data_IF_773296621969
#
_entry.id   IF_773296621969
#
_cell.length_a   1.000
_cell.length_b   1.000
_cell.length_c   1.000
_cell.angle_alpha   90.00
_cell.angle_beta   90.00
_cell.angle_gamma   90.00
#
_symmetry.space_group_name_H-M   'P 1'
#
loop_
_entity.id
_entity.type
_entity.pdbx_description
1 polymer ?
#
# COMPACT_ATOMS: atom_id res chain seq x y z
N UNK A 1 -20.41 1.01 -1.29
CA UNK A 1 -19.84 1.91 0.31
C UNK A 1 -21.29 2.54 0.15
N UNK A 2 -21.90 2.98 1.71
CA UNK A 2 -22.29 4.28 1.73
C UNK A 2 -21.23 5.81 1.89
N UNK A 3 -22.37 6.42 1.87
CA UNK A 3 -21.37 7.90 1.75
C UNK A 3 -21.08 8.32 3.22
N UNK A 4 -21.42 8.17 4.18
CA UNK A 4 -20.75 8.08 5.50
C UNK A 4 -19.66 7.40 5.63
N UNK A 5 -19.83 5.96 5.31
CA UNK A 5 -18.26 5.51 5.31
C UNK A 5 -17.13 5.68 4.42
N UNK A 6 -17.58 6.31 3.49
CA UNK A 6 -16.36 6.62 2.71
C UNK A 6 -16.10 8.31 2.57
N UNK A 7 -17.08 9.51 2.86
CA UNK A 7 -17.15 10.63 2.80
C UNK A 7 -16.66 10.90 4.72
N UNK A 8 -16.91 9.82 5.42
CA UNK A 8 -17.16 10.20 6.65
C UNK A 8 -17.77 11.48 7.12
N UNK A 9 -19.00 11.89 6.16
CA UNK A 9 -19.78 13.04 6.02
C UNK A 9 -21.04 12.50 4.98
N UNK A 10 -22.34 13.20 5.61
CA UNK A 10 -23.05 12.88 4.29
C UNK A 10 -23.13 14.72 3.31
N UNK A 11 -23.36 13.46 1.93
CA UNK A 11 -22.95 14.35 1.09
C UNK A 11 -24.25 14.71 -0.07
N UNK A 12 -25.36 14.04 0.27
CA UNK A 12 -26.24 13.95 -0.02
C UNK A 12 -27.28 15.02 -0.06
N UNK A 13 -28.16 15.44 -0.78
CA UNK A 13 -29.00 16.58 -0.04
C UNK A 13 -30.37 16.51 0.31
N UNK A 14 -30.75 17.12 1.46
CA UNK A 14 -31.45 17.26 2.67
C UNK A 14 -32.84 16.48 2.19
N UNK A 15 -33.33 17.52 0.32
CA UNK A 15 -34.53 16.50 0.26
C UNK A 15 -34.20 15.40 -0.85
N UNK A 16 -34.04 14.16 -0.99
CA UNK A 16 -34.15 13.20 -1.33
C UNK A 16 -35.97 12.33 -1.97
N UNK A 17 -36.57 13.24 -2.21
CA UNK A 17 -37.77 12.84 -2.77
C UNK A 17 -37.51 12.90 -4.25
N UNK A 18 -37.00 13.18 -5.12
CA UNK A 18 -36.73 13.19 -6.02
C UNK A 18 -35.64 11.73 -6.86
N UNK A 19 -35.09 11.37 -5.53
CA UNK A 19 -33.67 10.18 -5.66
C UNK A 19 -34.76 8.74 -6.10
N UNK A 20 -33.40 7.90 -6.70
CA UNK A 20 -34.36 6.24 -7.03
C UNK A 20 -33.80 5.96 -5.76
N UNK A 21 -34.84 4.85 -5.35
CA UNK A 21 -35.08 4.13 -4.30
C UNK A 21 -34.95 2.52 -5.42
N UNK A 22 -33.48 2.10 -4.98
CA UNK A 22 -32.69 0.38 -4.95
C UNK A 22 -33.18 -0.20 -4.29
N UNK A 23 -33.09 -1.21 -4.67
CA UNK A 23 -33.71 -2.49 -3.55
C UNK A 23 -32.52 -3.33 -4.03
N UNK A 24 -32.64 -4.27 -2.95
CA UNK A 24 -30.84 -5.38 -3.06
C UNK A 24 -31.26 -6.08 -4.21
N UNK A 25 -30.20 -6.56 -5.02
CA UNK A 25 -30.24 -7.06 -6.16
C UNK A 25 -30.29 -6.48 -7.54
N UNK A 26 -30.76 -4.99 -7.44
CA UNK A 26 -30.96 -4.00 -8.60
C UNK A 26 -29.17 -3.60 -8.65
N UNK A 27 -29.22 -3.02 -9.91
CA UNK A 27 -28.42 -2.20 -10.60
C UNK A 27 -28.43 -1.00 -11.18
N UNK A 28 -26.75 -0.18 -10.53
CA UNK A 28 -26.88 1.04 -11.08
C UNK A 28 -25.94 1.87 -11.69
N UNK A 29 -26.06 2.39 -12.69
CA UNK A 29 -24.79 2.84 -13.55
C UNK A 29 -24.27 3.79 -13.45
N UNK A 30 -23.30 4.45 -12.77
CA UNK A 30 -22.45 5.51 -12.54
C UNK A 30 -22.21 5.72 -14.10
N UNK A 31 -22.12 6.94 -14.06
CA UNK A 31 -21.98 7.56 -15.90
C UNK A 31 -20.69 8.02 -15.60
N UNK A 32 -20.45 8.45 -14.25
CA UNK A 32 -18.99 9.59 -14.03
C UNK A 32 -17.85 8.63 -14.69
N UNK A 33 -16.95 8.89 -15.22
CA UNK A 33 -15.36 8.90 -15.19
C UNK A 33 -14.38 8.65 -13.95
N UNK A 34 -13.82 7.69 -14.05
CA UNK A 34 -12.62 7.61 -12.66
C UNK A 34 -11.62 6.86 -12.63
N UNK A 35 -11.05 6.78 -12.41
CA UNK A 35 -9.77 5.81 -12.98
C UNK A 35 -9.64 4.65 -12.73
N UNK A 36 -9.51 3.93 -13.63
CA UNK A 36 -9.77 2.06 -14.13
C UNK A 36 -11.10 2.65 -14.60
N UNK A 37 -11.86 3.07 -14.61
CA UNK A 37 -13.69 3.28 -15.41
C UNK A 37 -13.98 4.33 -16.12
N UNK A 38 -13.59 4.21 -17.51
CA UNK A 38 -13.47 5.46 -18.82
C UNK A 38 -14.26 5.29 -19.06
N UNK A 39 -15.13 4.47 -18.92
CA UNK A 39 -16.93 4.53 -19.09
C UNK A 39 -18.10 4.41 -18.40
N UNK A 40 -17.44 4.83 -16.94
CA UNK A 40 -18.55 4.78 -15.91
C UNK A 40 -17.95 3.03 -15.33
N UNK A 41 -19.31 2.56 -14.42
CA UNK A 41 -19.38 1.50 -13.67
C UNK A 41 -20.44 1.40 -13.58
N UNK A 42 -21.10 -0.04 -13.60
CA UNK A 42 -22.35 -0.75 -13.50
C UNK A 42 -22.00 -1.53 -11.89
N UNK A 43 -22.52 -1.35 -11.28
CA UNK A 43 -22.99 -1.95 -9.81
C UNK A 43 -24.32 -2.46 -8.94
N UNK A 44 -24.12 -3.75 -8.58
CA UNK A 44 -25.22 -4.41 -7.75
C UNK A 44 -25.17 -3.75 -6.68
N UNK A 45 -26.37 -3.55 -6.23
CA UNK A 45 -26.45 -2.98 -4.48
C UNK A 45 -26.46 -4.58 -3.86
N UNK A 46 -25.55 -4.53 -3.04
CA UNK A 46 -25.65 -6.48 -2.74
C UNK A 46 -25.19 -5.89 -0.45
N UNK A 47 -24.88 -5.04 -0.36
CA UNK A 47 -24.77 -4.56 1.06
C UNK A 47 -26.00 -3.95 1.87
N UNK A 48 -26.98 -3.88 1.31
CA UNK A 48 -28.04 -2.88 1.98
C UNK A 48 -29.49 -3.56 1.00
N UNK A 49 -30.63 -3.63 2.38
CA UNK A 49 -31.50 -4.17 1.30
C UNK A 49 -32.52 -3.18 0.80
N UNK A 50 -32.32 -2.01 0.95
CA UNK A 50 -32.33 -0.70 -0.03
C UNK A 50 -31.45 0.72 0.28
N UNK A 51 -31.19 1.42 -0.96
CA UNK A 51 -30.42 2.72 -0.92
C UNK A 51 -31.17 3.87 -1.92
N UNK A 52 -31.09 4.63 -1.59
CA UNK A 52 -31.59 5.81 -2.19
C UNK A 52 -29.96 6.58 -3.50
N UNK A 53 -30.53 6.82 -4.71
CA UNK A 53 -29.52 6.68 -5.51
C UNK A 53 -29.61 8.58 -6.44
N UNK A 54 -29.05 9.36 -6.78
CA UNK A 54 -29.07 10.54 -7.42
C UNK A 54 -29.93 10.09 -8.43
N UNK A 55 -30.65 10.95 -9.34
CA UNK A 55 -31.14 10.77 -10.77
C UNK A 55 -29.99 10.93 -11.71
N UNK A 56 -28.47 11.37 -11.32
CA UNK A 56 -27.42 11.33 -12.41
C UNK A 56 -27.28 9.43 -12.90
N UNK A 57 -27.48 8.80 -11.53
CA UNK A 57 -27.29 7.25 -12.36
C UNK A 57 -28.90 6.38 -13.16
N UNK A 58 -28.54 5.42 -14.03
CA UNK A 58 -29.43 4.64 -14.71
C UNK A 58 -29.41 3.67 -13.89
N UNK A 59 -30.70 3.04 -13.46
CA UNK A 59 -31.32 2.37 -12.07
C UNK A 59 -31.58 1.45 -12.94
N UNK A 60 -31.91 0.09 -13.28
CA UNK A 60 -32.73 -1.31 -13.32
C UNK A 60 -32.67 -2.56 -12.43
N UNK A 61 -33.10 -3.41 -12.74
CA UNK A 61 -33.15 -4.80 -12.31
C UNK A 61 -33.48 -5.65 -13.70
N UNK A 62 -32.99 -6.72 -13.45
CA UNK A 62 -32.50 -7.75 -14.53
C UNK A 62 -34.14 -8.77 -14.87
N UNK A 63 -34.11 -9.24 -15.66
CA UNK A 63 -35.93 -9.70 -15.86
C UNK A 63 -35.20 -11.12 -16.19
N UNK A 64 -34.14 -11.77 -16.62
CA UNK A 64 -34.09 -13.31 -17.20
C UNK A 64 -32.28 -13.88 -16.90
N UNK A 65 -31.67 -13.05 -16.97
CA UNK A 65 -30.23 -13.67 -16.50
C UNK A 65 -29.71 -13.92 -15.51
N UNK A 66 -28.82 -14.76 -14.66
CA UNK A 66 -27.81 -15.13 -13.94
C UNK A 66 -27.45 -13.63 -12.91
N UNK A 67 -27.73 -13.04 -12.38
CA UNK A 67 -27.58 -11.84 -11.63
C UNK A 67 -26.16 -12.29 -11.22
N UNK A 68 -25.32 -12.88 -10.60
CA UNK A 68 -23.56 -12.68 -10.45
C UNK A 68 -23.27 -12.67 -11.71
N UNK A 69 -23.78 -13.79 -12.83
CA UNK A 69 -23.09 -13.53 -13.45
C UNK A 69 -22.62 -11.93 -14.65
N UNK A 70 -24.22 -11.26 -14.39
CA UNK A 70 -24.60 -9.91 -14.99
C UNK A 70 -23.26 -9.43 -13.94
N UNK A 71 -23.49 -9.18 -12.58
CA UNK A 71 -22.39 -9.09 -11.72
C UNK A 71 -20.80 -8.58 -12.35
N UNK A 72 -20.50 -10.15 -12.86
CA UNK A 72 -19.23 -10.27 -13.27
C UNK A 72 -19.13 -10.11 -14.42
N UNK A 73 -19.87 -9.48 -15.36
CA UNK A 73 -19.96 -9.49 -17.00
C UNK A 73 -19.80 -8.06 -16.96
N UNK A 74 -20.72 -6.99 -16.17
CA UNK A 74 -19.96 -5.58 -15.74
C UNK A 74 -18.66 -5.56 -15.62
N UNK A 75 -18.15 -5.93 -14.32
CA UNK A 75 -16.79 -5.74 -13.62
C UNK A 75 -16.19 -6.32 -14.74
N UNK A 76 -16.05 -6.92 -15.90
CA UNK A 76 -14.78 -7.11 -16.52
C UNK A 76 -14.60 -5.91 -17.87
N UNK A 77 -15.53 -5.01 -17.76
CA UNK A 77 -15.75 -3.90 -18.16
C UNK A 77 -15.60 -3.79 -19.94
N UNK A 78 -15.95 -5.47 -20.20
CA UNK A 78 -16.38 -5.50 -21.68
C UNK A 78 -17.68 -4.71 -22.41
N UNK A 79 -18.64 -4.54 -22.05
CA UNK A 79 -19.23 -3.48 -22.15
C UNK A 79 -19.00 -2.09 -22.60
N UNK A 80 -17.71 -1.96 -21.89
CA UNK A 80 -17.70 -0.57 -22.62
C UNK A 80 -17.83 -0.11 -24.24
N UNK A 81 -17.91 -1.32 -24.73
CA UNK A 81 -17.41 -1.07 -26.46
C UNK A 81 -19.01 -0.57 -26.84
N UNK A 82 -19.43 -0.71 -26.37
CA UNK A 82 -20.90 -0.41 -26.69
C UNK A 82 -21.52 1.06 -26.51
N UNK A 83 -21.07 1.16 -24.89
CA UNK A 83 -20.86 2.59 -24.23
C UNK A 83 -20.42 3.56 -25.34
N UNK A 84 -19.15 3.23 -25.51
CA UNK A 84 -18.04 4.31 -26.33
C UNK A 84 -19.07 4.39 -27.66
N UNK A 85 -20.09 3.85 -28.48
CA UNK A 85 -20.53 3.94 -29.58
C UNK A 85 -21.99 4.91 -29.23
N UNK A 86 -22.25 5.13 -28.29
CA UNK A 86 -23.44 5.92 -27.28
C UNK A 86 -23.43 7.33 -26.70
N UNK A 87 -21.81 6.89 -26.14
CA UNK A 87 -21.42 8.25 -25.46
C UNK A 87 -21.20 9.60 -26.52
N UNK A 88 -21.88 10.23 -26.60
CA UNK A 88 -21.28 11.55 -27.36
C UNK A 88 -20.15 12.29 -26.81
N UNK A 89 -19.60 12.70 -27.19
CA UNK A 89 -18.54 13.43 -26.99
C UNK A 89 -19.04 14.76 -26.40
N UNK A 90 -19.23 15.37 -25.35
CA UNK A 90 -19.83 16.00 -24.49
C UNK A 90 -19.31 16.31 -23.23
N UNK A 91 -18.19 15.86 -22.04
CA UNK A 91 -17.87 15.59 -21.08
C UNK A 91 -17.20 17.03 -21.43
N UNK A 92 -17.85 17.75 -21.49
CA UNK A 92 -17.55 19.55 -20.62
C UNK A 92 -17.76 19.41 -19.68
N UNK A 93 -17.21 19.83 -18.54
CA UNK A 93 -17.01 20.15 -17.30
C UNK A 93 -17.52 18.75 -16.29
N UNK A 94 -16.17 18.16 -15.83
CA UNK A 94 -16.68 17.48 -14.52
C UNK A 94 -16.92 16.07 -14.71
N UNK A 95 -16.25 15.10 -16.19
CA UNK A 95 -15.88 13.84 -16.01
C UNK A 95 -17.19 13.11 -16.24
N UNK A 96 -18.68 13.72 -16.32
CA UNK A 96 -19.96 12.28 -16.87
C UNK A 96 -20.16 12.50 -18.28
N UNK A 97 -20.38 11.64 -18.29
CA UNK A 97 -20.43 10.80 -19.96
C UNK A 97 -21.86 11.54 -19.74
N UNK A 98 -22.20 11.84 -20.95
CA UNK A 98 -23.39 11.64 -21.50
C UNK A 98 -24.16 10.56 -22.59
N UNK A 99 -24.50 9.91 -21.64
CA UNK A 99 -25.69 8.25 -22.36
C UNK A 99 -26.69 8.82 -22.02
N UNK A 100 -27.29 8.53 -23.16
CA UNK A 100 -29.10 8.54 -23.03
C UNK A 100 -29.78 7.46 -22.05
N UNK A 101 -30.71 7.27 -21.69
CA UNK A 101 -31.20 6.21 -20.57
C UNK A 101 -31.54 4.94 -21.90
N UNK A 102 -32.52 5.57 -23.04
CA UNK A 102 -32.95 4.54 -23.72
C UNK A 102 -32.00 3.84 -24.70
N UNK A 103 -30.71 4.76 -25.26
CA UNK A 103 -30.12 4.15 -25.96
C UNK A 103 -28.98 2.85 -24.84
N UNK A 104 -28.99 3.48 -23.38
CA UNK A 104 -27.96 2.54 -22.81
C UNK A 104 -28.80 1.07 -22.85
N UNK A 105 -30.19 1.47 -23.28
CA UNK A 105 -31.07 -0.32 -22.58
C UNK A 105 -30.99 -0.83 -23.90
N UNK A 106 -30.83 -0.27 -25.07
CA UNK A 106 -30.65 -0.05 -26.37
C UNK A 106 -29.32 -0.68 -27.25
N UNK A 107 -28.69 -0.69 -25.59
CA UNK A 107 -27.27 -1.81 -25.70
C UNK A 107 -27.02 -3.39 -26.33
N UNK A 108 -26.42 -3.51 -26.88
CA UNK A 108 -26.13 -5.15 -27.69
C UNK A 108 -25.13 -6.00 -26.48
N UNK A 109 -25.35 -7.20 -25.91
CA UNK A 109 -24.04 -7.58 -25.31
C UNK A 109 -24.32 -8.98 -25.48
N UNK A 110 -22.88 -9.94 -26.02
CA UNK A 110 -23.35 -11.42 -25.72
C UNK A 110 -22.69 -11.88 -25.03
N UNK A 111 -23.97 -12.74 -24.52
CA UNK A 111 -23.62 -13.22 -23.34
C UNK A 111 -23.95 -14.90 -23.51
N UNK A 112 -23.38 -15.67 -22.60
CA UNK A 112 -24.06 -17.36 -22.81
C UNK A 112 -25.95 -16.86 -23.17
N UNK A 113 -26.58 -17.92 -23.49
CA UNK A 113 -27.97 -18.01 -23.79
C UNK A 113 -28.85 -18.72 -22.34
N UNK A 114 -27.77 -19.79 -22.50
CA UNK A 114 -27.63 -20.92 -21.12
C UNK A 114 -27.52 -20.22 -19.74
N UNK A 115 -28.53 -20.57 -18.88
CA UNK A 115 -28.71 -20.09 -17.61
C UNK A 115 -27.38 -21.16 -16.88
N UNK A 116 -27.63 -22.18 -17.27
CA UNK A 116 -26.49 -23.04 -16.72
C UNK A 116 -25.24 -22.75 -16.57
N UNK A 117 -25.16 -22.16 -17.87
CA UNK A 117 -23.93 -22.01 -18.57
C UNK A 117 -23.15 -20.62 -17.52
N UNK A 118 -23.97 -19.45 -17.45
CA UNK A 118 -24.20 -18.29 -16.83
C UNK A 118 -23.70 -18.93 -15.31
N UNK A 119 -24.67 -19.62 -14.42
CA UNK A 119 -23.91 -20.05 -13.23
C UNK A 119 -23.05 -20.39 -13.48
N UNK A 120 -22.42 -21.16 -14.03
CA UNK A 120 -20.99 -22.28 -13.72
C UNK A 120 -19.93 -20.84 -13.87
N UNK A 121 -19.99 -19.67 -14.48
CA UNK A 121 -19.04 -18.64 -14.77
C UNK A 121 -18.91 -17.95 -13.59
N UNK A 122 -20.68 -17.85 -12.89
CA UNK A 122 -20.58 -16.98 -11.79
C UNK A 122 -19.87 -17.63 -10.66
N UNK A 123 -20.15 -18.81 -10.32
CA UNK A 123 -19.68 -19.16 -9.15
C UNK A 123 -17.97 -19.57 -9.23
N UNK A 124 -17.47 -19.96 -10.32
CA UNK A 124 -16.39 -19.86 -10.90
C UNK A 124 -15.73 -18.45 -10.26
N UNK A 125 -15.97 -17.54 -10.57
CA UNK A 125 -15.54 -16.20 -10.65
C UNK A 125 -15.69 -15.73 -9.17
N UNK A 126 -16.73 -16.11 -8.22
CA UNK A 126 -17.18 -15.90 -6.86
C UNK A 126 -15.92 -16.63 -6.23
N UNK A 127 -15.98 -17.86 -7.30
CA UNK A 127 -14.76 -18.74 -5.72
C UNK A 127 -13.63 -18.13 -5.52
N UNK A 128 -13.01 -17.22 -7.21
CA UNK A 128 -12.00 -16.34 -6.77
C UNK A 128 -12.09 -15.53 -6.42
N UNK A 129 -13.05 -14.67 -6.21
CA UNK A 129 -13.12 -13.33 -5.51
C UNK A 129 -13.01 -13.52 -4.12
N UNK A 130 -13.53 -14.70 -3.60
CA UNK A 130 -13.33 -14.88 -2.17
C UNK A 130 -11.80 -15.76 -2.05
N UNK A 131 -11.22 -16.26 -2.74
CA UNK A 131 -9.93 -16.45 -2.84
C UNK A 131 -8.99 -15.24 -2.79
N UNK A 132 -8.90 -14.66 -3.33
CA UNK A 132 -8.09 -13.11 -3.49
C UNK A 132 -8.63 -12.64 -2.16
N UNK A 133 -9.70 -12.53 -1.58
CA UNK A 133 -10.12 -11.38 -0.58
C UNK A 133 -9.48 -12.15 0.60
N UNK A 134 -9.79 -13.59 0.70
CA UNK A 134 -8.89 -14.58 1.31
C UNK A 134 -7.11 -14.48 1.62
N UNK A 135 -6.59 -14.00 0.68
CA UNK A 135 -5.43 -13.81 0.77
C UNK A 135 -4.84 -12.78 0.74
N UNK A 136 -5.42 -11.56 0.74
CA UNK A 136 -5.47 -10.47 1.04
C UNK A 136 -5.48 -9.98 2.69
N UNK A 137 -6.00 -11.26 3.09
CA UNK A 137 -6.43 -11.36 4.68
C UNK A 137 -5.18 -11.68 5.40
N UNK A 138 -4.63 -12.31 4.55
CA UNK A 138 -3.77 -13.44 5.40
C UNK A 138 -2.66 -12.09 5.27
N UNK A 139 -2.36 -12.04 4.03
CA UNK A 139 -1.13 -10.85 3.67
C UNK A 139 -0.91 -9.92 5.12
N UNK A 140 -2.56 -9.25 5.31
CA UNK A 140 -2.67 -8.30 6.52
C UNK A 140 -2.41 -8.76 7.69
N UNK A 141 -2.71 -10.21 8.34
CA UNK A 141 -2.63 -10.29 9.17
C UNK A 141 -1.45 -11.05 9.53
N UNK A 142 -0.32 -11.55 8.42
CA UNK A 142 0.94 -11.35 8.41
C UNK A 142 1.95 -10.19 9.13
N UNK A 143 1.46 -9.12 8.29
CA UNK A 143 1.69 -7.92 8.75
C UNK A 143 1.45 -7.39 10.18
N UNK A 144 0.13 -7.99 10.67
CA UNK A 144 0.17 -7.21 11.82
C UNK A 144 1.02 -8.26 12.83
N UNK A 145 0.77 -9.66 12.90
CA UNK A 145 2.15 -10.86 13.05
C UNK A 145 3.18 -10.34 13.73
N UNK A 146 3.33 -9.79 11.71
CA UNK A 146 4.86 -9.10 12.64
C UNK A 146 5.16 -7.92 13.26
N UNK A 147 3.92 -6.85 13.33
CA UNK A 147 4.56 -6.16 13.93
C UNK A 147 4.38 -6.44 15.91
N UNK A 148 3.35 -7.52 16.13
CA UNK A 148 3.24 -7.89 16.97
C UNK A 148 4.31 -8.60 17.65
N UNK A 149 4.88 -9.40 17.31
CA UNK A 149 6.20 -9.62 17.50
C UNK A 149 7.27 -8.98 17.90
N UNK A 150 7.53 -7.67 16.71
CA UNK A 150 8.12 -7.02 16.77
C UNK A 150 8.54 -6.33 18.21
N UNK A 151 7.00 -5.60 18.37
CA UNK A 151 6.73 -4.44 19.35
C UNK A 151 6.86 -5.73 20.84
N UNK A 152 6.60 -6.80 20.25
CA UNK A 152 6.86 -7.76 21.88
C UNK A 152 7.99 -8.58 22.27
N UNK A 153 9.18 -8.43 21.12
CA UNK A 153 10.60 -8.68 21.58
C UNK A 153 11.20 -7.20 21.97
N UNK A 154 10.81 -5.72 21.50
CA UNK A 154 12.17 -4.92 21.71
C UNK A 154 11.13 -4.13 23.05
N UNK A 155 10.03 -4.71 23.64
CA UNK A 155 8.68 -4.01 24.67
C UNK A 155 9.24 -5.34 26.08
N UNK A 156 10.04 -6.31 25.42
CA UNK A 156 10.22 -7.22 26.55
C UNK A 156 9.13 -8.50 27.14
N UNK A 157 8.04 -8.23 26.12
CA UNK A 157 7.05 -9.32 26.30
C UNK A 157 6.90 -10.73 26.25
N UNK A 158 8.09 -10.27 24.70
CA UNK A 158 8.13 -11.67 24.42
C UNK A 158 10.08 -12.11 24.69
N UNK A 159 10.16 -13.11 25.80
CA UNK A 159 11.26 -13.19 26.23
C UNK A 159 11.77 -14.95 25.27
N UNK A 160 12.97 -14.55 25.31
CA UNK A 160 13.83 -15.89 24.67
C UNK A 160 14.23 -16.31 25.75
N UNK A 161 14.51 -17.55 25.72
CA UNK A 161 15.39 -18.45 27.15
C UNK A 161 16.92 -18.03 27.02
N UNK A 162 17.38 -16.99 27.18
CA UNK A 162 18.49 -16.19 27.24
C UNK A 162 19.09 -16.16 28.51
N UNK A 163 20.30 -16.77 28.92
CA UNK A 163 20.36 -16.56 30.27
C UNK A 163 20.72 -14.92 30.54
N UNK A 164 21.12 -14.05 29.55
CA UNK A 164 21.84 -13.42 29.74
C UNK A 164 20.76 -12.14 29.58
N UNK A 165 20.69 -10.85 30.26
CA UNK A 165 20.14 -9.06 30.60
C UNK A 165 20.77 -9.17 28.98
N UNK A 166 19.91 -8.30 28.26
CA UNK A 166 20.69 -7.21 27.52
C UNK A 166 20.98 -5.83 28.20
N UNK A 167 22.36 -5.90 27.67
CA UNK A 167 23.11 -4.74 27.65
C UNK A 167 22.58 -3.03 27.26
N UNK A 168 22.32 -2.15 28.02
CA UNK A 168 21.48 -0.83 27.44
C UNK A 168 23.39 0.02 27.10
N UNK A 169 22.83 0.16 25.72
CA UNK A 169 24.28 1.15 25.39
C UNK A 169 23.61 2.74 24.49
N UNK A 170 24.56 3.36 24.74
CA UNK A 170 24.24 4.33 24.01
C UNK A 170 24.48 4.45 22.74
N UNK A 171 23.58 5.17 21.44
CA UNK A 171 24.29 4.95 20.28
C UNK A 171 25.32 5.35 20.01
N UNK A 172 25.85 6.20 20.43
CA UNK A 172 27.05 6.94 20.22
C UNK A 172 28.38 5.56 20.64
N UNK A 173 27.73 4.44 21.40
CA UNK A 173 29.11 3.52 21.97
C UNK A 173 28.98 2.65 20.50
N UNK A 174 27.73 2.32 20.02
CA UNK A 174 27.47 1.28 18.93
C UNK A 174 27.98 1.68 17.83
N UNK A 175 27.38 3.50 17.01
CA UNK A 175 27.40 3.51 16.15
C UNK A 175 28.49 5.00 16.12
N UNK A 176 29.32 5.40 15.04
CA UNK A 176 29.78 6.59 14.59
C UNK A 176 29.38 7.38 13.15
N UNK A 177 28.70 8.92 12.66
CA UNK A 177 28.52 9.34 11.95
C UNK A 177 29.75 9.15 11.18
N UNK A 178 29.45 9.22 9.83
CA UNK A 178 30.51 9.41 8.45
C UNK A 178 30.02 10.22 7.64
N UNK A 179 30.68 10.97 6.98
CA UNK A 179 30.27 12.13 6.36
C UNK A 179 31.55 11.94 5.11
N UNK A 180 31.74 10.93 4.81
CA UNK A 180 33.12 10.61 3.37
C UNK A 180 32.37 11.18 2.28
N UNK A 181 32.86 12.14 1.76
CA UNK A 181 32.67 12.88 0.03
C UNK A 181 33.42 12.97 -0.73
N UNK A 182 33.21 12.73 -1.86
CA UNK A 182 34.49 13.02 -3.06
C UNK A 182 34.36 12.09 -3.99
N UNK A 183 32.90 11.65 -4.08
CA UNK A 183 32.53 9.99 -4.59
C UNK A 183 31.90 10.69 -5.91
N UNK A 184 31.93 11.04 -7.05
CA UNK A 184 30.87 12.01 -8.01
C UNK A 184 30.86 10.41 -9.06
N UNK A 185 31.76 9.38 -8.93
CA UNK A 185 31.89 8.47 -9.80
C UNK A 185 30.67 7.44 -9.04
N UNK A 186 30.43 7.58 -8.14
CA UNK A 186 29.41 6.43 -7.33
C UNK A 186 28.24 6.43 -7.88
N UNK A 187 26.96 5.68 -7.93
CA UNK A 187 25.61 5.97 -7.97
C UNK A 187 25.26 6.37 -7.01
N UNK A 188 23.87 7.69 -7.13
CA UNK A 188 23.72 8.18 -6.21
C UNK A 188 22.08 7.40 -5.57
N UNK A 189 21.72 7.06 -4.49
CA UNK A 189 21.41 6.42 -4.07
C UNK A 189 20.14 7.37 -3.11
N UNK A 190 18.87 6.95 -3.04
CA UNK A 190 17.81 7.87 -2.18
C UNK A 190 17.13 6.78 -1.43
N UNK A 191 16.60 7.00 -0.16
CA UNK A 191 15.79 6.56 0.42
C UNK A 191 14.26 6.14 0.13
N UNK A 192 13.78 4.70 0.33
CA UNK A 192 12.50 4.02 0.10
C UNK A 192 12.10 3.55 1.69
N UNK A 193 11.35 4.12 1.91
CA UNK A 193 10.33 3.83 2.91
C UNK A 193 10.52 2.23 3.37
N UNK A 194 10.93 1.67 4.17
CA UNK A 194 10.66 0.25 4.16
C UNK A 194 11.48 -0.98 3.18
N UNK A 195 12.11 -0.19 2.39
CA UNK A 195 12.99 -1.10 1.55
C UNK A 195 14.38 -0.90 1.48
N UNK A 196 15.25 0.28 2.55
CA UNK A 196 15.98 0.88 2.64
C UNK A 196 16.71 1.92 1.25
N UNK A 197 17.91 2.00 0.88
CA UNK A 197 18.06 2.63 -0.33
C UNK A 197 18.22 1.66 -1.84
N UNK A 198 17.93 2.91 -2.47
CA UNK A 198 17.76 2.45 -4.16
C UNK A 198 18.41 3.32 -5.17
N UNK A 199 18.84 2.71 -6.20
CA UNK A 199 19.24 3.22 -7.06
C UNK A 199 18.15 4.87 -7.81
N UNK A 200 18.71 6.35 -7.28
CA UNK A 200 17.70 7.17 -7.57
C UNK A 200 16.91 7.15 -8.97
N UNK A 201 17.50 6.83 -10.03
CA UNK A 201 17.13 6.84 -11.03
C UNK A 201 15.78 5.37 -11.45
N UNK A 202 15.77 4.58 -10.70
CA UNK A 202 14.94 3.21 -10.32
C UNK A 202 13.67 3.81 -9.75
N UNK A 203 13.33 4.98 -9.03
CA UNK A 203 12.69 5.38 -8.53
C UNK A 203 11.41 6.29 -9.32
N UNK A 204 10.25 6.04 -9.54
CA UNK A 204 9.34 6.53 -10.28
C UNK A 204 8.76 8.12 -9.98
N UNK A 205 9.61 8.68 -8.83
CA UNK A 205 9.88 10.03 -8.41
C UNK A 205 10.66 10.73 -9.05
N UNK A 206 11.46 11.24 -9.97
CA UNK A 206 11.61 11.98 -10.67
C UNK A 206 12.03 13.45 -9.75
N UNK A 207 12.82 13.02 -8.55
CA UNK A 207 13.53 14.46 -8.12
C UNK A 207 14.83 14.76 -8.96
N UNK A 208 14.47 15.94 -9.41
CA UNK A 208 15.88 16.49 -10.02
C UNK A 208 17.36 16.92 -9.02
N UNK A 209 18.08 16.37 -9.60
CA UNK A 209 19.37 17.02 -8.42
C UNK A 209 20.30 17.20 -9.38
N UNK A 210 20.75 18.30 -9.43
CA UNK A 210 22.05 19.44 -9.99
C UNK A 210 23.66 17.88 -10.07
N UNK A 211 23.65 17.32 -10.91
CA UNK A 211 24.97 16.43 -11.25
C UNK A 211 26.37 17.05 -10.71
N UNK A 212 26.32 18.44 -10.77
CA UNK A 212 27.71 19.28 -9.78
C UNK A 212 27.48 19.41 -8.91
N UNK A 213 26.61 18.80 -8.06
CA UNK A 213 26.78 19.03 -6.50
C UNK A 213 26.87 17.38 -6.14
N UNK A 214 26.96 16.35 -6.65
CA UNK A 214 27.37 14.95 -6.20
C UNK A 214 28.61 15.13 -5.59
N UNK A 215 29.36 15.48 -5.57
CA UNK A 215 30.72 15.85 -5.10
C UNK A 215 30.51 16.18 -3.78
N UNK A 216 29.58 16.58 -3.23
CA UNK A 216 29.39 16.98 -1.85
C UNK A 216 28.09 16.02 -0.94
N UNK A 217 27.90 14.72 -1.94
CA UNK A 217 27.18 13.73 -1.51
C UNK A 217 28.41 12.71 -0.65
N UNK A 218 27.48 12.52 0.56
CA UNK A 218 28.19 11.46 1.62
C UNK A 218 27.99 9.85 1.08
N UNK A 219 29.46 9.08 0.84
CA UNK A 219 29.27 7.91 0.79
C UNK A 219 29.06 7.25 1.77
N UNK A 220 28.35 6.23 0.95
CA UNK A 220 27.31 4.81 2.06
C UNK A 220 28.06 3.62 1.83
N UNK A 221 28.06 2.72 2.75
CA UNK A 221 28.49 1.63 2.10
C UNK A 221 26.92 -0.03 2.76
N UNK A 222 27.12 -1.36 2.20
CA UNK A 222 26.11 -1.37 2.79
C UNK A 222 26.02 -2.06 4.34
N UNK A 223 25.11 -1.63 5.21
CA UNK A 223 24.71 -1.99 6.37
C UNK A 223 25.33 -0.60 7.17
N UNK A 224 25.29 0.88 6.67
CA UNK A 224 25.27 1.71 7.15
C UNK A 224 24.01 1.89 7.69
N UNK A 225 23.48 2.81 8.32
CA UNK A 225 22.21 3.15 8.55
C UNK A 225 21.92 4.88 8.34
N UNK A 226 20.58 5.07 7.65
CA UNK A 226 20.76 6.30 7.41
C UNK A 226 19.49 7.03 8.32
N UNK A 227 19.78 8.76 8.60
CA UNK A 227 18.62 8.58 9.48
C UNK A 227 18.16 10.22 8.93
N UNK A 228 17.06 10.44 8.39
CA UNK A 228 16.06 11.97 7.94
C UNK A 228 16.18 12.73 9.01
N UNK A 229 16.68 14.00 8.66
CA UNK A 229 16.56 14.46 10.59
C UNK A 229 15.24 15.59 10.11
N UNK A 230 14.34 15.51 9.49
CA UNK A 230 12.47 15.86 9.16
C UNK A 230 11.70 15.01 8.47
N UNK A 231 12.27 13.75 8.04
CA UNK A 231 11.50 12.66 7.68
C UNK A 231 11.63 11.62 8.55
N UNK A 232 11.43 11.38 9.48
CA UNK A 232 11.88 10.29 11.15
C UNK A 232 10.84 9.30 11.32
N UNK A 233 9.71 9.61 10.79
CA UNK A 233 8.41 9.03 11.08
C UNK A 233 8.98 7.40 10.77
N UNK A 234 9.49 7.07 10.41
CA UNK A 234 9.51 5.62 9.71
C UNK A 234 10.84 5.36 10.10
N UNK A 235 11.50 5.74 11.23
CA UNK A 235 12.67 5.59 11.99
C UNK A 235 14.28 5.40 10.86
N UNK A 236 15.26 4.70 11.07
CA UNK A 236 16.40 4.52 10.15
C UNK A 236 16.21 3.53 9.09
N UNK A 237 16.44 3.79 7.90
CA UNK A 237 16.94 2.77 6.78
C UNK A 237 17.93 2.46 6.69
N UNK A 238 18.37 1.16 6.14
CA UNK A 238 19.66 0.59 5.88
C UNK A 238 20.19 0.65 5.05
N UNK A 239 21.25 0.93 4.41
CA UNK A 239 22.04 0.75 2.91
C UNK A 239 22.12 -0.38 2.58
N UNK A 240 21.27 -0.81 1.68
CA UNK A 240 21.56 -1.85 0.53
C UNK A 240 22.54 -1.99 -0.32
N UNK A 241 23.48 -1.12 -0.86
CA UNK A 241 24.59 -0.55 -1.58
C UNK A 241 25.23 0.30 -1.92
N UNK A 242 26.62 -0.26 -2.07
CA UNK A 242 27.75 0.86 -2.20
C UNK A 242 27.16 2.25 -3.18
N UNK A 243 27.86 3.36 -2.45
CA UNK A 243 26.65 4.82 -3.45
C UNK A 243 26.53 5.96 -2.46
N UNK A 244 26.03 7.01 -3.14
CA UNK A 244 26.31 8.18 -2.18
C UNK A 244 24.74 8.46 -2.23
N UNK A 245 24.96 9.31 -0.90
CA UNK A 245 23.20 9.75 -0.54
C UNK A 245 23.50 11.49 -0.70
N UNK A 246 22.19 12.40 -0.20
CA UNK A 246 22.30 13.58 0.03
C UNK A 246 23.50 14.14 1.54
N UNK A 247 23.42 15.19 1.15
CA UNK A 247 24.20 15.75 2.80
C UNK A 247 23.28 15.52 3.22
N UNK A 248 22.42 15.99 3.56
CA UNK A 248 21.31 16.38 4.41
C UNK A 248 20.91 15.09 5.73
N UNK A 249 21.52 14.06 5.11
CA UNK A 249 20.99 12.41 5.85
C UNK A 249 22.38 12.71 6.70
N UNK A 250 21.89 12.07 7.86
CA UNK A 250 22.86 11.71 8.81
C UNK A 250 23.27 10.00 8.44
N UNK A 251 24.46 9.60 8.45
CA UNK A 251 25.20 7.91 8.17
C UNK A 251 25.51 7.61 9.40
N UNK A 252 25.19 6.43 10.16
CA UNK A 252 25.25 6.00 10.59
C UNK A 252 26.33 4.35 10.53
N UNK A 253 27.31 4.34 11.29
CA UNK A 253 28.45 3.01 11.04
C UNK A 253 28.50 2.54 12.04
N UNK A 254 28.34 1.06 12.25
CA UNK A 254 28.29 0.26 13.15
C UNK A 254 30.01 0.07 13.57
N UNK A 255 30.43 0.60 15.04
CA UNK A 255 31.87 0.70 15.29
C UNK A 255 32.37 -1.03 16.08
N UNK A 256 31.41 -1.65 16.15
CA UNK A 256 31.84 -3.18 16.38
C UNK A 256 31.14 -4.25 15.41
N UNK A 257 31.08 -5.73 15.63
CA UNK A 257 30.49 -6.37 15.04
C UNK A 257 29.01 -6.14 15.60
N UNK A 258 27.99 -6.54 14.77
CA UNK A 258 26.33 -6.49 14.78
C UNK A 258 26.26 -7.11 13.51
N UNK A 259 24.23 -7.63 14.10
CA UNK A 259 23.67 -8.09 13.25
C UNK A 259 22.57 -6.96 12.49
N UNK A 260 22.96 -6.34 11.29
CA UNK A 260 22.54 -5.55 10.55
C UNK A 260 20.97 -5.48 10.78
N UNK A 261 20.44 -6.38 10.37
CA UNK A 261 18.61 -6.82 10.74
C UNK A 261 18.68 -6.51 11.92
N UNK A 262 18.78 -7.22 12.68
CA UNK A 262 18.53 -6.74 13.96
C UNK A 262 18.26 -5.26 14.67
N UNK A 263 19.21 -4.51 14.19
CA UNK A 263 19.19 -2.76 14.32
C UNK A 263 18.17 -2.40 13.65
N UNK A 264 18.19 -2.46 12.22
CA UNK A 264 17.01 -2.53 11.17
C UNK A 264 15.72 -2.56 12.04
N UNK A 265 15.51 -3.85 12.34
CA UNK A 265 14.34 -3.76 12.97
C UNK A 265 14.08 -3.08 13.58
N UNK A 266 15.06 -2.85 14.95
CA UNK A 266 14.77 -2.43 16.33
C UNK A 266 14.17 -0.65 16.09
N UNK A 267 14.96 0.00 14.90
CA UNK A 267 15.24 1.11 14.55
C UNK A 267 13.88 1.67 14.09
N UNK A 268 13.09 0.85 13.50
CA UNK A 268 12.01 0.88 12.79
C UNK A 268 10.19 0.48 13.49
N UNK A 269 10.92 -0.08 14.77
CA UNK A 269 10.12 -1.00 15.42
C UNK A 269 8.89 0.44 16.20
N UNK A 270 7.94 0.62 16.30
CA UNK A 270 7.03 1.22 17.13
C UNK A 270 7.69 1.66 18.31
N UNK A 271 8.22 0.93 19.30
CA UNK A 271 8.87 1.06 20.29
C UNK A 271 9.70 1.87 20.12
N UNK A 272 10.85 1.83 19.65
CA UNK A 272 12.09 3.02 18.92
C UNK A 272 11.35 4.26 18.54
N UNK A 273 10.69 3.90 17.56
CA UNK A 273 10.06 5.41 17.00
C UNK A 273 8.89 6.65 18.23
N UNK A 274 8.34 5.80 18.87
CA UNK A 274 7.59 6.31 19.70
C UNK A 274 8.49 6.68 21.47
N UNK A 275 9.16 5.41 21.89
CA UNK A 275 9.41 5.59 23.19
C UNK A 275 10.87 5.97 23.31
N UNK A 276 11.75 6.50 22.04
CA UNK A 276 13.50 6.30 22.30
C UNK A 276 13.66 7.81 21.35
N UNK A 277 13.29 7.72 20.23
CA UNK A 277 13.60 8.48 18.89
C UNK A 277 12.88 10.15 19.52
N UNK A 278 11.60 9.68 19.68
CA UNK A 278 10.68 11.04 20.19
C UNK A 278 11.15 11.93 20.91
N UNK A 279 12.06 11.33 21.74
CA UNK A 279 12.89 12.11 23.06
C UNK A 279 13.87 13.17 21.97
N UNK A 280 14.19 12.89 21.17
CA UNK A 280 15.05 13.58 20.26
C UNK A 280 14.73 14.97 19.58
N UNK A 281 13.25 14.75 19.93
CA UNK A 281 12.74 15.79 18.57
C UNK A 281 12.78 16.68 19.03
N UNK A 282 12.63 17.97 17.92
CA UNK A 282 12.37 19.20 18.44
C UNK A 282 11.40 20.12 17.56
N UNK A 283 11.27 21.39 17.78
CA UNK A 283 10.15 21.85 17.19
C UNK A 283 8.64 21.32 17.12
N UNK A 284 7.73 22.21 16.52
CA UNK A 284 6.10 22.24 16.24
C UNK A 284 6.15 21.79 15.06
N UNK A 285 5.34 21.21 14.41
CA UNK A 285 4.44 21.10 13.07
C UNK A 285 5.26 20.68 11.35
N UNK A 286 5.41 21.45 11.17
CA UNK A 286 6.89 21.46 9.54
C UNK A 286 8.11 21.57 10.32
N UNK A 287 8.62 22.12 11.04
CA UNK A 287 9.30 22.22 11.51
C UNK A 287 10.31 21.55 12.76
N UNK A 288 9.35 20.11 12.86
CA UNK A 288 10.33 19.14 13.43
C UNK A 288 11.60 18.84 12.97
N UNK A 289 12.48 18.30 13.61
CA UNK A 289 13.99 17.66 13.60
C UNK A 289 14.65 17.33 14.47
N UNK A 290 15.22 16.32 14.15
CA UNK A 290 15.77 15.45 15.02
C UNK A 290 17.31 16.33 15.63
N UNK A 291 17.16 16.35 17.22
CA UNK A 291 18.65 17.22 17.73
C UNK A 291 19.50 15.96 17.65
N UNK A 292 20.67 16.34 16.77
CA UNK A 292 21.83 15.13 17.07
C UNK A 292 22.51 14.95 18.55
N UNK A 293 22.37 15.53 18.93
CA UNK A 293 23.52 15.87 20.26
C UNK A 293 22.27 15.04 21.07
N UNK A 294 21.34 15.17 21.68
CA UNK A 294 20.20 14.16 22.55
C UNK A 294 20.37 12.67 21.89
N UNK A 295 20.16 12.76 20.66
CA UNK A 295 20.08 11.11 19.88
C UNK A 295 21.04 10.43 19.63
N UNK A 296 22.15 10.81 19.91
CA UNK A 296 23.74 9.77 20.37
C UNK A 296 23.85 9.58 21.47
N UNK A 297 23.05 9.73 22.81
CA UNK A 297 22.91 9.70 24.03
C UNK A 297 21.46 8.76 24.36
N UNK A 298 21.00 8.72 23.39
CA UNK A 298 19.52 7.54 23.41
C UNK A 298 20.47 5.97 23.73
N UNK A 299 20.43 5.30 24.76
CA UNK A 299 19.86 4.36 25.19
C UNK A 299 19.14 3.34 24.36
N UNK A 300 19.88 2.23 23.85
CA UNK A 300 19.66 1.36 23.07
C UNK A 300 19.67 -0.20 23.65
N UNK A 301 18.88 -1.39 23.36
CA UNK A 301 19.34 -2.56 23.79
C UNK A 301 20.05 -3.36 23.08
N UNK A 302 21.21 -4.11 23.96
CA UNK A 302 22.04 -4.89 23.00
C UNK A 302 21.90 -6.32 23.52
N UNK A 303 21.20 -7.20 23.05
CA UNK A 303 21.65 -8.42 23.17
C UNK A 303 22.96 -8.98 22.40
N UNK A 304 23.57 -10.22 23.48
CA UNK A 304 24.59 -10.76 22.51
C UNK A 304 24.08 -11.23 20.73
N UNK A 305 25.04 -11.51 20.18
CA UNK A 305 25.47 -11.27 19.16
C UNK A 305 24.89 -12.66 18.40
N UNK A 306 24.60 -13.63 19.15
CA UNK A 306 24.00 -15.05 19.42
C UNK A 306 22.19 -14.73 18.93
N UNK A 307 21.86 -13.86 20.10
CA UNK A 307 20.39 -13.36 20.14
C UNK A 307 20.17 -12.69 19.47
N UNK A 308 21.09 -12.06 18.77
CA UNK A 308 20.75 -10.71 17.30
C UNK A 308 20.42 -11.55 16.30
N UNK A 309 21.31 -12.85 15.88
CA UNK A 309 21.30 -13.65 15.11
C UNK A 309 19.71 -14.46 15.14
N UNK A 310 19.23 -14.95 15.69
CA UNK A 310 18.18 -15.61 16.14
C UNK A 310 16.90 -14.80 16.20
N UNK A 311 17.11 -13.46 16.74
CA UNK A 311 15.99 -12.94 16.26
C UNK A 311 16.17 -12.51 15.25
N UNK A 312 17.34 -12.05 14.47
CA UNK A 312 17.23 -11.64 13.30
C UNK A 312 16.68 -12.76 12.07
N UNK A 313 16.99 -13.98 12.63
CA UNK A 313 16.25 -15.13 11.48
C UNK A 313 14.87 -15.04 11.67
N UNK A 314 14.29 -15.38 13.02
CA UNK A 314 13.15 -14.93 13.24
C UNK A 314 11.94 -13.81 12.36
N UNK A 315 12.84 -12.36 12.34
CA UNK A 315 12.11 -11.63 12.03
C UNK A 315 11.87 -11.69 9.68
N UNK A 316 12.82 -12.53 9.78
CA UNK A 316 13.58 -12.93 7.69
C UNK A 316 12.83 -14.26 7.37
N UNK A 317 12.36 -14.88 8.59
CA UNK A 317 11.32 -15.83 8.01
C UNK A 317 9.47 -15.41 8.18
N UNK A 318 9.34 -14.57 9.05
CA UNK A 318 8.21 -13.84 8.84
C UNK A 318 8.17 -13.27 7.62
N UNK A 319 9.15 -12.14 6.78
CA UNK A 319 9.20 -11.20 6.41
C UNK A 319 9.31 -12.21 4.64
N UNK A 320 9.91 -13.48 4.64
CA UNK A 320 10.24 -14.29 3.35
C UNK A 320 8.19 -15.02 3.52
N UNK A 321 7.84 -14.96 4.43
CA UNK A 321 6.13 -15.46 4.56
C UNK A 321 4.85 -14.53 3.89
N UNK A 322 5.48 -13.08 4.52
CA UNK A 322 4.76 -12.18 4.11
C UNK A 322 4.82 -11.98 2.39
N UNK A 323 6.34 -12.05 1.93
CA UNK A 323 6.25 -11.81 0.26
C UNK A 323 5.98 -12.88 -0.63
N UNK A 324 6.19 -13.96 0.31
CA UNK A 324 5.08 -15.01 -0.52
C UNK A 324 3.53 -14.79 -0.68
N UNK A 325 2.77 -14.67 0.84
CA UNK A 325 1.31 -14.44 0.20
C UNK A 325 1.27 -13.11 -0.46
N UNK A 326 2.33 -11.64 -0.40
CA UNK A 326 2.24 -10.49 -1.52
C UNK A 326 2.15 -11.29 -2.76
N UNK A 327 2.97 -12.16 -3.20
CA UNK A 327 2.98 -12.50 -4.59
C UNK A 327 2.21 -13.57 -4.86
N UNK A 328 1.64 -14.55 -4.12
CA UNK A 328 0.28 -15.25 -4.34
C UNK A 328 -1.01 -14.03 -4.38
N UNK A 329 -0.86 -13.16 -3.86
CA UNK A 329 -2.00 -12.17 -4.16
C UNK A 329 -1.96 -11.48 -5.20
N UNK A 330 -0.98 -10.92 -6.04
CA UNK A 330 -0.90 -10.26 -6.80
C UNK A 330 -1.03 -11.40 -8.12
N UNK A 331 -0.49 -12.23 -8.17
CA UNK A 331 -0.69 -13.20 -9.24
C UNK A 331 -2.07 -13.72 -9.36
N UNK A 332 -2.88 -13.43 -8.16
CA UNK A 332 -4.40 -13.47 -8.72
C UNK A 332 -4.84 -12.73 -9.30
N UNK A 333 -4.63 -11.85 -8.80
CA UNK A 333 -4.90 -10.42 -9.25
C UNK A 333 -4.95 -10.51 -11.13
N UNK A 334 -4.16 -10.81 -10.95
CA UNK A 334 -3.42 -10.99 -13.02
C UNK A 334 -4.35 -12.16 -13.08
N UNK A 335 -4.42 -13.08 -12.65
CA UNK A 335 -5.18 -14.65 -13.07
C UNK A 335 -7.11 -13.80 -13.63
N UNK A 336 -7.35 -13.21 -12.41
CA UNK A 336 -8.58 -12.55 -12.58
C UNK A 336 -8.44 -11.53 -13.76
N UNK A 337 -8.01 -10.65 -13.86
CA UNK A 337 -7.32 -9.74 -15.21
C UNK A 337 -7.73 -10.89 -16.15
N UNK A 338 -6.82 -11.90 -16.67
CA UNK A 338 -7.09 -12.79 -17.59
C UNK A 338 -8.70 -13.50 -18.08
N UNK A 339 -8.98 -13.71 -16.75
CA UNK A 339 -10.36 -14.85 -16.73
C UNK A 339 -11.42 -14.14 -17.48
N UNK A 340 -11.43 -12.27 -16.83
CA UNK A 340 -12.06 -11.49 -17.39
C UNK A 340 -12.36 -11.27 -18.40
N UNK A 341 -10.72 -11.35 -19.20
CA UNK A 341 -10.59 -11.29 -21.05
C UNK A 341 -11.43 -12.13 -21.99
N UNK A 342 -11.37 -13.31 -21.10
CA UNK A 342 -11.26 -14.72 -21.90
C UNK A 342 -12.46 -15.15 -21.84
N UNK A 343 -13.41 -15.25 -20.82
CA UNK A 343 -14.69 -15.45 -20.16
C UNK A 343 -16.00 -14.55 -20.73
N UNK A 344 -15.57 -13.52 -20.93
CA UNK A 344 -16.64 -12.35 -21.11
C UNK A 344 -15.84 -11.92 -23.01
N UNK A 345 -16.76 -12.00 -23.67
CA UNK A 345 -16.51 -11.98 -25.36
C UNK A 345 -16.77 -10.09 -26.06
#
# INVERSE_FOLDING_TARGET
>A
MDQISYFNKTVASKDMSGYYLLKNGEYAYNKSYSVGYDFGSVKRLDRYDMGALSTLYICFALKKHDSDFIKAYFDSLKWYREIYMISAEGARNHGLLNVPTDEFFDTKHYIPQDLAEQRKIADFMIALERRIEAQQSLVDSLKKYKRGVVDGIFSRKLNFSYPQTWAELEISELFMPISDKGYSDKIVLTIVQGEGTMPRDSVDRRIAYDKSTISSYKRVLPNDFILHLRSFEGGLEIVNEEGVVSPAYTILRARNEIIPLFFYTFFRSYWFINSKLRISVEGIRDGKSINMNTFWHIKVPVPSIEEQRHISALISSIDNRIKIAEFEYKRLLQIRVGLMQQLFI
#
